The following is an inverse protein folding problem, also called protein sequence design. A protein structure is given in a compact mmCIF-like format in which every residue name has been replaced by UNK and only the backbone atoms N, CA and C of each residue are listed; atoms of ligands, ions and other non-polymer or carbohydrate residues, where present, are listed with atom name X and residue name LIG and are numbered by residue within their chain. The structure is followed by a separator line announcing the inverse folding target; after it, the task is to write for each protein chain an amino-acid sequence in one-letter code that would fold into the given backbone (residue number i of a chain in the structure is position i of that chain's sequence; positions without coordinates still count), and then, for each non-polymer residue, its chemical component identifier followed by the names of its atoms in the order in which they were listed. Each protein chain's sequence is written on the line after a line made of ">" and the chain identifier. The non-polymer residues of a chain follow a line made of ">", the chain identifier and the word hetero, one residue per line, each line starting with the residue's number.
data_IF_100084905810
#
_entry.id   IF_100084905810
#
_cell.length_a   1.000
_cell.length_b   1.000
_cell.length_c   1.000
_cell.angle_alpha   90.00
_cell.angle_beta   90.00
_cell.angle_gamma   90.00
#
_symmetry.space_group_name_H-M   'P 1'
#
loop_
_entity.id
_entity.type
_entity.pdbx_description
1 polymer ?
#
# COMPACT_ATOMS: atom_id res chain seq x y z
N UNK A 1 1.04 27.96 3.72
CA UNK A 1 0.42 26.95 4.13
C UNK A 1 1.05 25.07 3.24
N UNK A 2 1.69 25.62 1.65
CA UNK A 2 1.80 24.33 0.97
C UNK A 2 2.72 23.97 1.76
N UNK A 3 3.98 24.31 2.42
CA UNK A 3 5.11 23.73 2.78
C UNK A 3 4.41 23.27 3.88
N UNK A 4 3.56 23.14 4.90
CA UNK A 4 2.99 22.33 5.94
C UNK A 4 2.52 21.27 5.73
N UNK A 5 1.72 21.23 4.58
CA UNK A 5 1.14 20.19 3.88
C UNK A 5 2.84 19.30 3.50
N UNK A 6 2.97 19.79 2.62
CA UNK A 6 4.59 18.72 1.88
C UNK A 6 5.06 17.81 3.39
N UNK A 7 5.34 18.85 4.48
CA UNK A 7 6.21 17.81 5.46
C UNK A 7 5.37 17.30 6.80
N UNK A 8 4.09 17.17 6.09
CA UNK A 8 3.31 15.84 6.55
C UNK A 8 3.41 14.84 5.56
N UNK A 9 3.28 15.16 4.72
CA UNK A 9 3.26 13.99 3.68
C UNK A 9 4.52 13.20 3.53
N UNK A 10 5.62 14.20 3.95
CA UNK A 10 6.97 13.57 4.04
C UNK A 10 7.16 12.61 5.52
N UNK A 11 6.64 13.16 6.23
CA UNK A 11 6.55 12.56 7.44
C UNK A 11 5.95 11.31 7.13
N UNK A 12 4.02 11.33 6.36
CA UNK A 12 3.36 9.63 6.42
C UNK A 12 4.26 8.81 5.92
N UNK A 13 5.19 9.41 4.13
CA UNK A 13 6.02 8.36 3.78
C UNK A 13 7.05 7.93 4.54
N UNK A 14 8.06 8.48 5.41
CA UNK A 14 8.58 7.77 6.04
C UNK A 14 7.83 6.74 7.37
N UNK A 15 7.00 7.17 8.06
CA UNK A 15 5.92 6.23 8.46
C UNK A 15 5.57 4.98 7.91
N UNK A 16 4.96 5.20 6.72
CA UNK A 16 4.13 4.35 6.20
C UNK A 16 4.73 2.91 6.40
N UNK A 17 4.35 1.67 6.46
CA UNK A 17 4.77 0.29 6.69
C UNK A 17 4.89 -0.29 5.49
N UNK A 18 5.41 -0.80 4.36
CA UNK A 18 5.91 -1.25 3.87
C UNK A 18 4.82 -2.72 3.49
N UNK A 19 4.27 -3.05 2.64
CA UNK A 19 2.98 -3.54 1.84
C UNK A 19 4.28 -4.67 1.33
N UNK A 20 4.22 -5.55 1.81
CA UNK A 20 5.41 -7.16 1.31
C UNK A 20 4.33 -7.83 0.33
N UNK A 21 2.73 -8.10 0.52
CA UNK A 21 1.90 -8.71 -0.26
C UNK A 21 1.85 -7.84 -1.69
N UNK A 22 2.07 -6.53 -1.63
CA UNK A 22 1.92 -6.16 -3.03
C UNK A 22 2.89 -4.68 -3.78
N UNK A 23 4.40 -5.68 -4.09
CA UNK A 23 5.52 -4.75 -3.69
C UNK A 23 5.03 -3.66 -5.15
N UNK A 24 4.48 -4.04 -6.24
CA UNK A 24 4.49 -3.52 -7.49
C UNK A 24 3.41 -2.53 -7.33
N UNK A 25 2.34 -2.29 -6.36
CA UNK A 25 1.63 -1.44 -6.24
C UNK A 25 1.16 -0.77 -4.42
N UNK A 26 2.66 -0.53 -4.14
CA UNK A 26 2.74 0.00 -3.06
C UNK A 26 1.98 1.44 -2.94
N UNK A 27 1.05 1.63 -1.51
CA UNK A 27 -0.07 2.64 -1.28
C UNK A 27 0.98 3.82 -1.12
N UNK A 28 2.22 3.43 -1.01
CA UNK A 28 3.10 4.67 -1.20
C UNK A 28 3.23 5.67 -2.02
N UNK A 29 2.81 5.27 -3.51
CA UNK A 29 2.60 5.84 -4.58
C UNK A 29 1.40 6.56 -4.62
N UNK A 30 0.02 6.11 -4.24
CA UNK A 30 -0.69 6.83 -4.21
C UNK A 30 -0.57 8.19 -3.26
N UNK A 31 0.09 7.72 -2.18
CA UNK A 31 0.50 9.57 -1.05
C UNK A 31 1.45 10.18 -2.03
N UNK A 32 2.61 9.82 -2.66
CA UNK A 32 3.32 10.70 -3.44
C UNK A 32 2.48 11.17 -4.25
N UNK A 33 2.03 10.54 -5.01
CA UNK A 33 0.99 11.24 -6.27
C UNK A 33 0.54 12.23 -5.74
N UNK A 34 -0.41 12.64 -4.57
CA UNK A 34 -0.69 13.44 -3.90
C UNK A 34 -0.51 14.64 -3.26
N UNK A 35 1.14 14.34 -2.93
CA UNK A 35 1.89 14.84 -2.43
C UNK A 35 3.12 15.83 -3.53
N UNK A 36 2.67 15.08 -4.70
CA UNK A 36 3.64 15.85 -5.63
C UNK A 36 3.22 17.91 -5.85
N UNK A 37 1.83 18.00 -6.14
CA UNK A 37 1.10 19.46 -6.08
C UNK A 37 2.06 19.80 -5.57
N UNK A 38 2.07 19.65 -4.10
CA UNK A 38 2.46 20.53 -2.95
C UNK A 38 3.87 20.46 -2.66
N UNK A 39 5.19 19.99 -3.99
CA UNK A 39 6.47 19.75 -3.91
C UNK A 39 6.79 18.52 -2.80
N UNK A 40 6.19 17.79 -2.93
CA UNK A 40 6.45 16.02 -1.76
C UNK A 40 7.84 15.69 -3.46
N UNK A 41 8.64 15.17 -2.82
CA UNK A 41 9.98 14.09 -3.51
C UNK A 41 9.53 12.78 -3.58
N UNK A 42 9.58 12.29 -4.68
CA UNK A 42 9.18 11.11 -4.77
C UNK A 42 10.28 10.20 -3.96
N UNK A 43 9.82 9.52 -2.76
CA UNK A 43 11.12 8.45 -2.22
C UNK A 43 11.18 7.13 -2.42
N UNK A 44 10.08 6.75 -3.07
CA UNK A 44 10.28 5.68 -4.28
C UNK A 44 10.94 5.32 -5.37
N UNK A 45 12.16 4.56 -5.74
CA UNK A 45 12.72 4.91 -6.91
C UNK A 45 11.62 4.19 -7.81
N UNK A 46 11.33 4.64 -9.10
CA UNK A 46 11.14 4.08 -10.18
C UNK A 46 11.17 3.26 -10.76
N UNK A 47 10.03 2.44 -9.82
CA UNK A 47 10.69 0.26 -10.36
C UNK A 47 10.19 0.43 -11.85
N UNK A 48 10.95 -0.15 -12.63
CA UNK A 48 11.43 -0.21 -14.18
C UNK A 48 10.38 -1.31 -14.79
N UNK A 49 9.31 -1.80 -13.99
CA UNK A 49 8.20 -3.05 -14.07
C UNK A 49 7.09 -2.32 -14.22
N UNK A 50 7.04 -0.69 -14.67
CA UNK A 50 6.10 -0.24 -15.11
C UNK A 50 4.88 -1.40 -16.42
N UNK A 51 4.01 -1.69 -16.44
CA UNK A 51 3.51 -1.90 -17.38
C UNK A 51 3.15 -0.97 -18.35
N UNK A 52 3.56 -1.07 -19.49
CA UNK A 52 3.60 -0.47 -20.70
C UNK A 52 1.59 -0.81 -21.00
N UNK A 53 1.14 0.34 -21.24
CA UNK A 53 -0.45 0.70 -21.57
C UNK A 53 -0.80 -0.53 -22.39
N UNK A 54 -1.39 -1.71 -22.03
CA UNK A 54 -1.80 -3.01 -23.13
C UNK A 54 -3.18 -3.13 -21.98
N UNK A 55 -4.42 -1.97 -22.19
CA UNK A 55 -5.80 -2.76 -22.15
C UNK A 55 -6.17 -3.97 -23.10
N UNK A 56 -6.73 -4.51 -23.07
CA UNK A 56 -8.00 -4.37 -21.66
C UNK A 56 -8.57 -6.08 -21.43
N UNK A 57 -8.97 -6.28 -20.04
CA UNK A 57 -10.14 -7.56 -19.51
C UNK A 57 -10.41 -6.96 -18.69
N UNK A 58 -11.75 -7.00 -18.36
CA UNK A 58 -12.89 -7.27 -16.92
C UNK A 58 -13.12 -5.85 -16.12
N UNK A 59 -14.15 -4.95 -17.26
CA UNK A 59 -14.88 -3.97 -16.42
C UNK A 59 -15.16 -4.36 -14.45
N UNK A 60 -15.27 -3.91 -13.77
CA UNK A 60 -15.99 -3.46 -12.87
C UNK A 60 -15.80 -2.06 -13.44
N UNK A 61 -16.90 -1.49 -13.18
CA UNK A 61 -16.81 0.29 -13.64
C UNK A 61 -16.89 0.64 -12.29
N UNK A 62 -15.33 1.38 -11.37
CA UNK A 62 -16.31 2.62 -10.41
C UNK A 62 -15.65 3.57 -11.73
N UNK A 63 -16.22 4.84 -11.91
CA UNK A 63 -15.21 5.63 -12.36
C UNK A 63 -14.48 6.47 -11.66
N UNK A 64 -12.87 5.98 -12.28
CA UNK A 64 -11.71 6.84 -11.42
C UNK A 64 -12.40 8.36 -11.70
N UNK A 65 -13.04 9.17 -10.55
CA UNK A 65 -12.78 10.35 -10.49
C UNK A 65 -11.47 10.62 -10.63
N UNK A 66 -12.07 12.37 -11.65
CA UNK A 66 -10.20 12.91 -11.98
C UNK A 66 -9.80 13.48 -10.30
N UNK A 67 -9.01 13.29 -10.12
CA UNK A 67 -8.41 14.06 -9.13
C UNK A 67 -8.68 15.35 -9.09
N UNK A 68 -8.95 15.76 -7.96
CA UNK A 68 -9.85 17.21 -7.42
C UNK A 68 -8.79 18.64 -7.86
N UNK A 69 -9.29 19.70 -8.52
CA UNK A 69 -8.33 20.75 -8.45
C UNK A 69 -7.38 20.61 -6.98
N UNK A 70 -6.39 20.88 -6.80
CA UNK A 70 -5.82 21.39 -5.22
C UNK A 70 -6.26 22.21 -4.35
N UNK A 71 -6.68 21.69 -3.54
CA UNK A 71 -7.95 22.19 -2.46
C UNK A 71 -6.77 22.41 -1.11
N UNK A 72 -6.22 23.02 -0.68
CA UNK A 72 -5.73 23.43 0.68
C UNK A 72 -6.60 22.75 2.07
N UNK A 73 -7.71 22.77 1.94
CA UNK A 73 -8.63 22.08 3.27
C UNK A 73 -9.03 20.89 2.77
N UNK A 74 -9.18 20.24 1.65
CA UNK A 74 -9.91 19.32 1.49
C UNK A 74 -8.13 18.10 1.50
N UNK A 75 -7.32 18.97 1.25
CA UNK A 75 -5.72 17.73 1.88
C UNK A 75 -5.58 17.93 3.17
N UNK A 76 -5.59 19.01 4.02
CA UNK A 76 -5.36 18.59 5.47
C UNK A 76 -6.57 17.29 6.25
N UNK A 77 -7.69 17.54 5.40
CA UNK A 77 -8.96 16.43 5.80
C UNK A 77 -7.81 14.59 5.32
N UNK A 78 -7.45 15.22 4.01
CA UNK A 78 -7.03 13.69 3.43
C UNK A 78 -6.13 13.27 4.40
N UNK A 79 -4.57 14.37 4.73
CA UNK A 79 -3.76 14.04 5.73
C UNK A 79 -3.98 13.51 6.69
N UNK A 80 -5.63 14.18 7.66
CA UNK A 80 -5.92 13.43 8.95
C UNK A 80 -6.30 12.05 8.64
N UNK A 81 -6.73 11.96 7.64
CA UNK A 81 -7.33 10.62 7.33
C UNK A 81 -5.87 9.97 7.57
N UNK A 82 -5.09 9.76 6.53
CA UNK A 82 -4.15 9.09 6.41
C UNK A 82 -3.25 8.71 7.98
N UNK A 83 -3.23 10.22 9.27
CA UNK A 83 -2.98 9.90 10.09
C UNK A 83 -3.40 9.01 11.26
N UNK A 84 -4.83 8.78 10.79
CA UNK A 84 -6.11 7.96 11.78
C UNK A 84 -5.77 6.65 11.33
N UNK A 85 -5.48 6.52 9.79
CA UNK A 85 -5.29 5.26 9.78
C UNK A 85 -3.80 4.20 9.79
N UNK A 86 -2.38 5.44 9.57
CA UNK A 86 -1.58 5.07 10.12
C UNK A 86 -2.15 4.51 12.03
N UNK A 87 -2.24 5.18 12.76
CA UNK A 87 -2.82 4.91 14.24
C UNK A 87 -3.59 4.45 14.46
N UNK A 88 -3.73 3.16 13.27
CA UNK A 88 -5.15 2.44 13.74
C UNK A 88 -5.92 2.73 14.61
N UNK A 89 -6.60 4.10 14.37
CA UNK A 89 -7.37 4.97 15.38
C UNK A 89 -8.74 4.34 15.71
N UNK A 90 -9.49 3.75 14.49
CA UNK A 90 -10.97 2.82 14.49
C UNK A 90 -10.20 1.71 14.61
N UNK A 91 -9.41 0.93 14.53
CA UNK A 91 -9.34 -0.48 15.00
C UNK A 91 -9.44 -0.04 16.96
N UNK A 92 -8.71 0.98 17.18
CA UNK A 92 -8.54 0.83 18.71
C UNK A 92 -9.94 1.61 19.32
N UNK A 93 -10.78 1.94 18.17
CA UNK A 93 -11.95 3.27 18.97
C UNK A 93 -13.03 1.76 19.19
N UNK A 94 -13.01 1.08 17.80
CA UNK A 94 -14.50 0.32 18.17
C UNK A 94 -13.59 -1.37 18.14
N UNK A 95 -13.05 -1.17 19.12
CA UNK A 95 -12.60 -2.57 19.51
C UNK A 95 -13.63 -4.02 19.34
N UNK A 96 -13.35 -4.98 18.17
CA UNK A 96 -14.09 -5.92 17.76
C UNK A 96 -14.01 -7.32 18.95
N UNK A 97 -14.78 -8.09 19.34
CA UNK A 97 -14.97 -9.10 20.74
C UNK A 97 -14.38 -10.13 19.98
N UNK A 98 -13.67 -11.28 20.88
CA UNK A 98 -12.55 -12.18 20.30
C UNK A 98 -13.16 -13.52 20.20
N UNK A 99 -14.60 -13.22 20.04
CA UNK A 99 -15.57 -14.41 19.61
C UNK A 99 -15.63 -14.38 18.07
N UNK A 100 -15.52 -12.73 17.41
CA UNK A 100 -15.77 -12.90 16.25
C UNK A 100 -14.66 -13.07 15.40
N UNK A 101 -13.18 -13.29 15.75
CA UNK A 101 -12.38 -13.97 15.28
C UNK A 101 -11.81 -15.35 15.59
N UNK A 102 -13.12 -16.24 16.24
CA UNK A 102 -13.25 -17.52 16.54
C UNK A 102 -14.52 -18.11 15.85
N UNK A 103 -14.69 -18.34 14.85
CA UNK A 103 -16.29 -18.94 14.00
C UNK A 103 -16.49 -20.11 14.68
N UNK A 104 -17.40 -20.71 15.14
CA UNK A 104 -18.34 -21.76 15.85
C UNK A 104 -17.58 -23.06 15.07
N UNK A 105 -17.40 -23.19 13.99
CA UNK A 105 -17.08 -24.50 12.68
C UNK A 105 -15.53 -24.37 12.54
N UNK A 106 -14.72 -23.12 13.07
CA UNK A 106 -13.00 -23.37 12.92
C UNK A 106 -12.51 -22.71 13.96
N UNK A 107 -12.61 -22.71 15.20
CA UNK A 107 -11.83 -21.42 16.11
C UNK A 107 -10.34 -21.27 15.74
N UNK A 108 -10.02 -21.85 14.83
CA UNK A 108 -8.44 -21.30 14.23
C UNK A 108 -8.23 -21.01 13.10
N UNK A 109 -9.42 -20.75 12.52
CA UNK A 109 -9.47 -20.28 11.05
C UNK A 109 -8.81 -19.18 11.03
N UNK A 110 -8.76 -17.67 11.62
CA UNK A 110 -7.86 -17.00 11.43
C UNK A 110 -6.25 -16.66 11.84
N UNK A 111 -6.20 -17.44 12.54
CA UNK A 111 -4.45 -17.27 13.02
C UNK A 111 -4.25 -18.30 12.04
N UNK A 112 -4.40 -19.68 11.57
CA UNK A 112 -3.88 -20.24 10.44
C UNK A 112 -3.66 -19.11 9.02
N UNK A 113 -4.88 -18.47 8.93
CA UNK A 113 -4.74 -17.47 7.81
C UNK A 113 -3.59 -16.76 8.21
N UNK A 114 -3.40 -16.13 9.14
CA UNK A 114 -2.85 -14.86 9.33
C UNK A 114 -1.02 -15.73 9.44
N UNK A 115 -1.27 -16.66 9.55
CA UNK A 115 0.67 -17.39 9.48
C UNK A 115 0.74 -17.76 8.20
N UNK A 116 -0.17 -18.09 7.22
CA UNK A 116 -0.41 -18.13 5.77
C UNK A 116 0.26 -17.03 5.30
N UNK A 117 -0.59 -15.52 5.70
CA UNK A 117 -0.33 -14.81 4.55
C UNK A 117 1.13 -14.22 5.34
N UNK A 118 1.51 -14.27 6.38
CA UNK A 118 3.02 -14.06 6.69
C UNK A 118 4.19 -15.06 6.33
N UNK A 119 3.68 -15.78 5.62
CA UNK A 119 4.49 -17.04 5.48
C UNK A 119 4.22 -16.87 3.59
N UNK A 120 3.71 -16.19 2.79
CA UNK A 120 3.42 -16.33 1.39
C UNK A 120 4.49 -15.08 1.09
N UNK A 121 5.23 -13.92 1.66
CA UNK A 121 5.87 -12.86 0.79
C UNK A 121 7.22 -13.70 1.18
N UNK A 122 7.60 -14.97 1.68
CA UNK A 122 9.05 -15.12 1.82
C UNK A 122 9.13 -16.60 0.74
N UNK A 123 7.99 -16.90 0.33
CA UNK A 123 7.66 -18.08 -0.35
C UNK A 123 7.86 -17.54 -1.91
N UNK A 124 6.78 -16.90 -2.18
CA UNK A 124 6.84 -16.23 -4.06
C UNK A 124 7.81 -15.64 -4.08
N UNK A 125 8.16 -14.30 -3.81
CA UNK A 125 9.43 -13.36 -4.65
C UNK A 125 11.09 -13.89 -3.87
N UNK A 126 11.21 -14.46 -3.51
CA UNK A 126 12.88 -15.65 -3.19
C UNK A 126 12.97 -16.25 -4.12
N UNK A 127 11.73 -17.24 -4.82
CA UNK A 127 11.51 -18.21 -6.04
C UNK A 127 11.98 -17.21 -7.12
N UNK A 128 11.68 -16.41 -7.28
CA UNK A 128 11.62 -15.25 -8.64
C UNK A 128 12.76 -14.61 -8.49
N UNK A 129 13.60 -14.42 -7.70
CA UNK A 129 14.87 -13.79 -7.61
C UNK A 129 15.51 -14.50 -7.62
N UNK A 130 15.45 -16.23 -7.50
CA UNK A 130 16.48 -17.71 -7.42
C UNK A 130 16.14 -17.60 -8.92
N UNK A 131 15.44 -17.65 -9.36
CA UNK A 131 14.84 -17.86 -10.97
C UNK A 131 16.02 -16.69 -11.89
N UNK A 132 15.83 -15.42 -11.63
CA UNK A 132 16.36 -14.38 -12.19
C UNK A 132 17.71 -14.37 -11.85
N UNK A 133 18.20 -15.04 -10.65
CA UNK A 133 19.60 -14.95 -10.55
C UNK A 133 20.47 -16.58 -11.16
N UNK A 134 19.52 -17.42 -11.45
CA UNK A 134 19.71 -18.38 -12.19
C UNK A 134 19.88 -18.50 -13.75
N UNK A 135 18.90 -17.63 -14.22
CA UNK A 135 18.83 -17.11 -15.65
C UNK A 135 20.32 -16.25 -15.85
N UNK A 136 20.41 -15.80 -15.12
CA UNK A 136 21.83 -14.67 -15.21
C UNK A 136 22.72 -15.48 -15.28
N UNK A 137 23.13 -16.47 -14.59
CA UNK A 137 24.49 -17.45 -14.63
C UNK A 137 24.36 -18.59 -15.62
N UNK A 138 23.76 -19.11 -16.28
CA UNK A 138 23.31 -19.65 -17.72
C UNK A 138 23.51 -19.14 -18.86
N UNK A 139 24.09 -17.66 -18.71
CA UNK A 139 24.42 -17.00 -19.59
C UNK A 139 25.84 -16.56 -19.32
N UNK A 140 27.22 -17.19 -19.23
CA UNK A 140 28.41 -17.13 -19.39
C UNK A 140 28.99 -18.14 -19.85
#
# INVERSE_FOLDING_TARGET
>A
MTTTIAKQYTRLLTLWPKDALRPNLPFTRAIEHHGQPFGVQPITPPSDDAPKPQSPVVSATAPATPSPPPNPKLEQAQVNALYSLLENRYATKYALSPAMFKPTSAPDHYTKLMEEIDRAPNKTWWQSKVDQWKNKIRWS
#
